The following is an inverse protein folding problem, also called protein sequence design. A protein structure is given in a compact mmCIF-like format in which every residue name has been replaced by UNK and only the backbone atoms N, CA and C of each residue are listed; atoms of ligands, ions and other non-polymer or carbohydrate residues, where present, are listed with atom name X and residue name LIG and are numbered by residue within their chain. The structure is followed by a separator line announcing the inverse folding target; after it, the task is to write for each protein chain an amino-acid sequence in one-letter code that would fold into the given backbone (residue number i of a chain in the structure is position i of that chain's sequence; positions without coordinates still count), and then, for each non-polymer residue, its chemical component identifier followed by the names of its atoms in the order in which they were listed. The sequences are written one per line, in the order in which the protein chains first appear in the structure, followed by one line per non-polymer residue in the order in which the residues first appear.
data_IF_014886077556
#
_entry.id   IF_014886077556
#
_cell.length_a   1.000
_cell.length_b   1.000
_cell.length_c   1.000
_cell.angle_alpha   90.00
_cell.angle_beta   90.00
_cell.angle_gamma   90.00
#
_symmetry.space_group_name_H-M   'P 1'
#
loop_
_entity.id
_entity.type
_entity.pdbx_description
1 polymer ?
#
# COMPACT_ATOMS: atom_id res chain seq x y z
N UNK A 1 14.37 27.04 -2.70
CA UNK A 1 13.87 25.62 -2.25
C UNK A 1 13.57 24.49 -3.26
N UNK A 2 14.70 23.28 -2.78
CA UNK A 2 14.41 21.79 -2.98
C UNK A 2 12.92 21.53 -3.83
N UNK A 3 12.76 21.51 -4.92
CA UNK A 3 11.56 21.46 -5.45
C UNK A 3 11.56 19.57 -5.09
N UNK A 4 10.53 19.39 -3.64
CA UNK A 4 10.24 17.97 -3.89
C UNK A 4 9.58 17.88 -4.71
N UNK A 5 10.51 16.84 -5.60
CA UNK A 5 9.96 15.66 -6.90
C UNK A 5 8.82 15.22 -6.09
N UNK A 6 7.59 15.15 -6.71
CA UNK A 6 6.13 14.95 -6.43
C UNK A 6 6.52 12.91 -7.31
N UNK A 7 7.33 12.01 -6.65
CA UNK A 7 7.35 10.69 -6.82
C UNK A 7 5.23 10.46 -7.09
N UNK A 8 5.31 10.64 -7.93
CA UNK A 8 3.82 9.87 -8.75
C UNK A 8 3.46 8.83 -7.89
N UNK A 9 2.55 8.77 -6.55
CA UNK A 9 1.95 7.84 -5.95
C UNK A 9 2.33 6.63 -7.06
N UNK A 10 2.54 5.77 -6.58
CA UNK A 10 2.10 4.01 -7.69
C UNK A 10 0.40 3.78 -7.88
N UNK A 11 0.38 3.36 -8.86
CA UNK A 11 -1.13 3.74 -9.13
C UNK A 11 -1.65 2.49 -8.29
N UNK A 12 -0.71 1.43 -8.53
CA UNK A 12 -1.32 0.26 -6.80
C UNK A 12 -1.56 1.04 -5.73
N UNK A 13 -0.27 1.51 -5.04
CA UNK A 13 -0.27 2.50 -3.83
C UNK A 13 -2.24 3.56 -3.66
N UNK A 14 -2.60 3.35 -4.46
CA UNK A 14 -3.55 4.62 -5.09
C UNK A 14 -4.53 3.62 -4.98
N UNK A 15 -4.76 2.56 -5.21
CA UNK A 15 -5.60 1.58 -5.59
C UNK A 15 -6.20 0.91 -4.17
N UNK A 16 -5.19 0.30 -3.43
CA UNK A 16 -4.97 0.14 -2.21
C UNK A 16 -5.35 0.88 -1.10
N UNK A 17 -5.28 2.15 -1.85
CA UNK A 17 -5.97 3.82 -0.33
C UNK A 17 -7.23 3.53 -0.23
N UNK A 18 -7.61 3.35 -1.48
CA UNK A 18 -9.01 3.67 -1.79
C UNK A 18 -9.57 2.19 -1.15
N UNK A 19 -9.12 1.33 -1.36
CA UNK A 19 -10.08 0.09 -0.80
C UNK A 19 -9.83 0.08 0.61
N UNK A 20 -9.01 0.23 0.86
CA UNK A 20 -8.20 0.26 2.45
C UNK A 20 -9.97 1.35 3.47
N UNK A 21 -9.77 2.71 2.12
CA UNK A 21 -10.85 3.82 2.75
C UNK A 21 -12.00 3.22 2.47
N UNK A 22 -12.03 2.14 1.79
CA UNK A 22 -13.75 2.07 1.12
C UNK A 22 -14.24 1.00 2.43
N UNK A 23 -13.31 0.28 3.04
CA UNK A 23 -13.59 -0.72 4.17
C UNK A 23 -12.90 -0.17 6.03
N UNK A 24 -12.63 1.26 5.83
CA UNK A 24 -12.90 2.16 7.04
C UNK A 24 -11.65 1.36 7.97
N UNK A 25 -10.88 0.75 7.26
CA UNK A 25 -9.31 0.23 7.78
C UNK A 25 -8.59 1.16 7.92
N UNK A 26 -8.17 1.31 9.53
CA UNK A 26 -6.98 1.66 9.81
C UNK A 26 -5.35 1.63 9.85
N UNK A 27 -4.07 1.93 9.91
CA UNK A 27 -3.02 1.23 9.80
C UNK A 27 -2.69 0.17 11.06
N UNK A 28 -3.26 0.30 11.89
CA UNK A 28 -3.49 -0.73 12.98
C UNK A 28 -4.09 -2.09 12.60
N UNK A 29 -5.35 -1.56 11.97
CA UNK A 29 -5.89 -2.69 11.94
C UNK A 29 -5.36 -3.79 10.12
N UNK A 30 -4.82 -2.90 9.35
CA UNK A 30 -3.65 -3.54 8.57
C UNK A 30 -2.98 -3.99 9.13
N UNK A 31 -1.92 -3.47 10.11
CA UNK A 31 -0.82 -4.48 10.57
C UNK A 31 -1.35 -5.73 11.52
N UNK A 32 -2.43 -5.35 11.78
CA UNK A 32 -2.83 -7.28 12.48
C UNK A 32 -3.33 -7.91 11.22
N UNK A 33 -4.03 -7.34 10.42
CA UNK A 33 -4.04 -8.78 9.60
C UNK A 33 -3.04 -8.83 8.58
N UNK A 34 -1.92 -8.59 8.38
CA UNK A 34 -0.75 -8.93 7.43
C UNK A 34 0.40 -9.06 8.49
N UNK A 35 0.27 -8.68 9.70
CA UNK A 35 1.48 -9.20 10.58
C UNK A 35 2.42 -8.37 10.01
N UNK A 36 2.53 -7.03 9.31
CA UNK A 36 3.50 -6.03 9.32
C UNK A 36 3.19 -4.83 10.26
N UNK A 37 5.04 -4.63 10.54
CA UNK A 37 4.73 -3.29 11.63
C UNK A 37 3.79 -2.02 11.27
N UNK A 38 3.53 -1.55 11.97
CA UNK A 38 1.92 -0.35 12.09
C UNK A 38 2.32 1.06 10.85
N UNK A 39 4.08 1.11 11.14
CA UNK A 39 5.14 2.20 10.51
C UNK A 39 5.01 1.77 9.16
N UNK A 40 4.74 0.85 8.65
CA UNK A 40 4.92 0.38 7.67
C UNK A 40 3.35 0.31 7.18
N UNK A 41 1.90 -0.04 7.55
CA UNK A 41 0.98 0.58 7.33
C UNK A 41 0.73 1.88 7.25
N UNK A 42 1.54 3.18 8.27
CA UNK A 42 1.54 4.48 8.28
C UNK A 42 1.77 5.09 7.06
N UNK A 43 3.20 4.42 6.82
CA UNK A 43 3.80 5.18 5.31
C UNK A 43 2.57 4.46 3.95
N UNK A 44 2.21 3.23 3.91
CA UNK A 44 2.05 3.26 2.53
C UNK A 44 0.17 3.98 2.45
N UNK A 45 -0.44 4.08 3.50
CA UNK A 45 -1.67 5.10 3.82
C UNK A 45 -1.32 6.37 3.25
N UNK A 46 0.00 7.10 3.78
CA UNK A 46 0.46 8.27 3.56
C UNK A 46 1.02 8.12 2.01
N UNK A 47 0.97 7.03 1.25
CA UNK A 47 1.43 7.25 -0.15
C UNK A 47 3.18 7.83 0.23
N UNK A 48 3.72 7.32 1.50
CA UNK A 48 4.74 7.29 1.51
C UNK A 48 5.67 5.84 1.54
N UNK A 49 7.04 6.35 0.62
CA UNK A 49 7.97 5.51 -0.39
C UNK A 49 7.51 4.24 -0.83
N UNK A 50 8.29 3.69 -1.24
CA UNK A 50 8.02 2.74 -2.10
C UNK A 50 7.60 1.12 -1.71
N UNK A 51 6.84 0.70 -1.64
CA UNK A 51 6.69 -0.49 -0.91
C UNK A 51 6.60 -1.55 -1.59
N UNK A 52 7.67 -2.57 -1.08
CA UNK A 52 7.82 -3.37 -1.41
C UNK A 52 6.86 -4.83 -2.18
N UNK A 53 7.07 -5.75 -3.27
CA UNK A 53 6.45 -6.71 -4.07
C UNK A 53 5.56 -7.53 -2.32
N UNK A 54 6.35 -7.68 -1.42
CA UNK A 54 6.15 -8.76 -0.49
C UNK A 54 4.91 -7.85 -0.14
N UNK A 55 5.34 -6.65 0.45
CA UNK A 55 4.41 -5.44 1.40
C UNK A 55 2.92 -5.60 0.33
N UNK A 56 2.83 -4.97 -0.96
CA UNK A 56 1.63 -5.03 -1.59
C UNK A 56 0.68 -6.22 -1.35
N UNK A 57 1.60 -7.07 -1.91
CA UNK A 57 0.57 -9.04 -1.67
C UNK A 57 0.56 -8.97 -0.33
N UNK A 58 1.18 -8.86 0.67
CA UNK A 58 0.16 -8.96 1.80
C UNK A 58 -1.24 -8.23 2.27
N UNK A 59 -0.85 -6.73 1.54
CA UNK A 59 -1.62 -6.21 1.87
C UNK A 59 -3.40 -6.24 1.16
N UNK A 60 -2.68 -6.89 -0.03
CA UNK A 60 -3.85 -7.03 -1.26
C UNK A 60 -4.27 -8.46 -0.37
N UNK A 61 -3.91 -9.15 -0.05
CA UNK A 61 -4.00 -10.35 0.43
C UNK A 61 -5.23 -10.10 1.72
N UNK A 62 -5.34 -9.51 2.73
CA UNK A 62 -5.72 -8.49 4.09
C UNK A 62 -6.92 -8.10 3.64
N UNK A 63 -6.87 -7.70 2.05
CA UNK A 63 -8.27 -6.72 1.22
C UNK A 63 -8.76 -8.15 0.51
N UNK A 64 -8.51 -9.19 0.43
CA UNK A 64 -9.07 -10.14 -0.12
C UNK A 64 -8.86 -9.93 -1.61
N UNK A 65 -8.11 -9.50 -2.17
CA UNK A 65 -7.26 -9.02 -3.42
C UNK A 65 -6.32 -9.93 -3.53
N UNK A 66 -6.35 -10.49 -5.12
CA UNK A 66 -4.46 -10.68 -5.68
C UNK A 66 -3.94 -10.09 -6.52
N UNK A 67 -2.34 -9.56 -6.02
CA UNK A 67 -1.45 -8.89 -7.04
C UNK A 67 -1.36 -9.56 -8.06
N UNK A 68 -1.00 -9.68 -9.31
CA UNK A 68 -0.36 -10.13 -10.45
C UNK A 68 0.76 -9.51 -10.62
N UNK A 69 1.69 -9.97 -11.22
CA UNK A 69 2.75 -9.21 -12.26
C UNK A 69 3.07 -9.85 -13.52
N UNK A 70 2.82 -8.64 -14.53
CA UNK A 70 2.78 -9.00 -15.79
C UNK A 70 4.21 -8.92 -16.52
N UNK A 71 4.88 -9.29 -16.90
CA UNK A 71 5.92 -8.78 -17.51
C UNK A 71 5.85 -8.08 -19.25
N UNK A 72 5.80 -6.90 -19.37
CA UNK A 72 6.09 -6.22 -20.64
C UNK A 72 7.34 -7.09 -21.66
N UNK A 73 7.26 -7.45 -22.53
CA UNK A 73 8.16 -7.52 -23.41
C UNK A 73 8.30 -6.73 -24.19
#
# INVERSE_FOLDING_TARGET
MPKRTQESTSPVVVAIQAEAKRRKLTAYGLAKATGLRIQTMQRLLAGQGSPTIATLDAVAGALGRTVTLKRSR
#
